data_IF_059700299228
#
_entry.id   IF_059700299228
#
_cell.length_a   1.000
_cell.length_b   1.000
_cell.length_c   1.000
_cell.angle_alpha   90.00
_cell.angle_beta   90.00
_cell.angle_gamma   90.00
#
_symmetry.space_group_name_H-M   'P 1'
#
loop_
_entity.id
_entity.type
_entity.pdbx_description
1 polymer ?
#
# COMPACT_ATOMS: atom_id res chain seq x y z
N UNK A 1 17.05 10.54 53.63
CA UNK A 1 15.57 11.62 53.04
C UNK A 1 15.88 10.74 51.22
N UNK A 2 16.60 10.02 51.03
CA UNK A 2 15.89 9.76 49.51
C UNK A 2 14.53 8.24 49.49
N UNK A 3 14.92 7.50 50.32
CA UNK A 3 14.05 6.53 50.37
C UNK A 3 12.07 7.07 51.02
N UNK A 4 12.37 8.43 51.65
CA UNK A 4 11.25 9.00 52.51
C UNK A 4 10.72 9.31 51.19
N UNK A 5 11.32 10.06 50.58
CA UNK A 5 11.10 10.80 49.00
C UNK A 5 10.02 9.68 47.81
N UNK A 6 10.26 8.87 47.82
CA UNK A 6 10.71 7.04 46.95
C UNK A 6 8.95 6.99 47.06
N UNK A 7 8.81 6.68 49.19
CA UNK A 7 7.39 6.65 49.56
C UNK A 7 6.42 7.62 49.53
N UNK A 8 6.80 8.88 49.12
CA UNK A 8 5.67 9.85 49.08
C UNK A 8 5.14 9.67 47.60
N UNK A 9 6.18 9.73 46.63
CA UNK A 9 5.89 9.10 45.50
C UNK A 9 4.69 8.43 45.14
N UNK A 10 4.83 7.30 45.65
CA UNK A 10 3.91 6.13 45.22
C UNK A 10 2.84 6.34 46.28
N UNK A 11 2.27 6.69 46.65
CA UNK A 11 1.00 7.34 47.47
C UNK A 11 0.68 8.64 46.62
N UNK A 12 1.14 8.96 45.51
CA UNK A 12 0.44 10.27 44.94
C UNK A 12 -0.54 8.82 43.92
N UNK A 13 -1.93 9.82 43.54
CA UNK A 13 -2.17 9.03 42.73
C UNK A 13 -2.49 9.82 41.27
N UNK A 14 -1.51 9.25 40.30
CA UNK A 14 -0.97 9.73 39.45
C UNK A 14 -2.31 10.35 38.44
N UNK A 15 -3.08 9.23 38.45
CA UNK A 15 -4.63 9.48 37.39
C UNK A 15 -5.25 10.67 38.12
N UNK A 16 -4.96 10.89 38.99
CA UNK A 16 -5.98 12.29 39.33
C UNK A 16 -5.38 13.66 38.99
N UNK A 17 -3.82 13.68 39.28
CA UNK A 17 -2.83 14.49 38.45
C UNK A 17 -3.10 14.36 37.15
N UNK A 18 -3.04 13.39 36.56
CA UNK A 18 -3.52 13.09 34.94
C UNK A 18 -4.81 13.79 34.32
N UNK A 19 -5.76 13.37 35.06
CA UNK A 19 -7.30 14.11 35.07
C UNK A 19 -6.73 15.56 35.67
N UNK A 20 -6.22 16.01 35.99
CA UNK A 20 -6.49 17.51 36.41
C UNK A 20 -5.66 18.31 35.38
N UNK A 21 -4.21 17.62 34.66
CA UNK A 21 -3.57 18.48 33.92
C UNK A 21 -4.34 18.53 32.76
N UNK A 22 -4.97 17.22 32.56
CA UNK A 22 -5.97 17.57 30.92
C UNK A 22 -7.00 18.35 31.32
N UNK A 23 -7.78 18.80 32.51
CA UNK A 23 -8.47 19.73 32.44
C UNK A 23 -8.47 20.95 32.55
N UNK A 24 -7.29 20.98 33.27
CA UNK A 24 -7.03 22.88 33.34
C UNK A 24 -5.72 23.23 32.75
N UNK A 25 -5.30 22.64 32.12
CA UNK A 25 -3.70 22.63 31.03
C UNK A 25 -3.70 22.26 29.91
N UNK A 26 -4.93 20.95 29.20
CA UNK A 26 -5.60 21.01 28.45
C UNK A 26 -4.24 19.93 27.61
N UNK A 27 -3.38 19.56 28.79
CA UNK A 27 -2.33 18.52 27.96
C UNK A 27 -2.88 17.08 27.90
N UNK A 28 -2.05 16.40 26.95
CA UNK A 28 -2.48 15.01 26.19
C UNK A 28 -2.03 14.30 26.32
N UNK A 29 -1.91 12.71 26.61
CA UNK A 29 -0.51 11.75 25.92
C UNK A 29 -1.42 11.43 24.96
N UNK A 30 -0.19 11.49 24.17
CA UNK A 30 -0.48 10.97 22.39
C UNK A 30 0.17 9.25 22.44
N UNK A 31 0.55 8.42 22.19
CA UNK A 31 0.64 7.15 21.29
C UNK A 31 0.47 7.06 20.37
N UNK A 32 1.63 7.11 19.03
CA UNK A 32 1.46 7.34 17.60
C UNK A 32 2.59 5.87 17.19
N UNK A 33 1.62 5.55 16.50
CA UNK A 33 2.02 4.34 16.05
C UNK A 33 1.79 4.71 14.24
N UNK A 34 1.33 5.50 13.87
CA UNK A 34 1.02 5.41 12.19
C UNK A 34 2.49 6.33 11.88
N UNK A 35 3.07 5.51 10.89
CA UNK A 35 4.61 5.58 10.29
C UNK A 35 4.44 6.76 9.64
N UNK A 36 3.17 7.51 8.81
CA UNK A 36 3.08 8.82 8.04
C UNK A 36 3.74 10.18 8.93
N UNK A 37 2.62 9.75 10.18
CA UNK A 37 3.05 10.68 11.29
C UNK A 37 4.01 10.61 12.13
N UNK A 38 4.42 9.70 12.52
CA UNK A 38 5.57 9.34 13.28
C UNK A 38 7.01 10.34 12.13
N UNK A 39 6.82 9.84 10.94
CA UNK A 39 8.25 10.70 9.79
C UNK A 39 7.76 12.25 9.72
N UNK A 40 6.41 12.39 9.92
CA UNK A 40 5.90 14.12 9.76
C UNK A 40 6.91 14.95 11.33
N UNK A 41 6.38 14.30 12.27
CA UNK A 41 6.72 14.57 13.52
C UNK A 41 8.11 14.47 13.69
N UNK A 42 8.61 13.24 13.11
CA UNK A 42 10.45 13.14 13.32
C UNK A 42 10.82 14.17 12.70
N UNK A 43 10.52 14.76 11.12
CA UNK A 43 11.33 15.68 10.30
C UNK A 43 11.39 17.13 10.98
N UNK A 44 10.00 17.06 11.77
CA UNK A 44 9.97 18.58 12.53
C UNK A 44 10.61 18.92 13.53
N UNK A 45 10.99 17.58 14.19
CA UNK A 45 11.91 17.96 15.76
C UNK A 45 13.39 17.64 15.20
N UNK A 46 13.73 17.05 13.99
CA UNK A 46 15.09 16.65 13.98
C UNK A 46 16.61 17.52 14.47
N UNK A 47 16.30 18.78 14.65
CA UNK A 47 17.14 19.68 14.89
C UNK A 47 16.87 19.68 16.39
N UNK A 48 15.85 19.08 16.93
CA UNK A 48 15.93 18.83 18.77
C UNK A 48 15.97 17.95 18.96
N UNK A 49 16.26 17.19 18.27
CA UNK A 49 16.26 15.67 18.81
C UNK A 49 17.58 15.33 20.03
N UNK A 50 17.72 14.87 20.84
CA UNK A 50 18.82 14.41 21.25
C UNK A 50 18.92 13.10 20.97
N UNK A 51 19.95 12.55 20.41
CA UNK A 51 20.18 11.28 19.21
C UNK A 51 20.81 10.62 20.39
N UNK A 52 20.65 9.20 20.94
CA UNK A 52 21.18 7.79 21.33
C UNK A 52 22.11 7.31 20.21
N UNK A 53 23.12 7.57 20.18
CA UNK A 53 24.01 6.27 19.48
C UNK A 53 23.65 6.52 18.27
N UNK A 54 23.32 7.40 17.66
CA UNK A 54 23.37 7.56 16.16
C UNK A 54 22.29 7.17 15.63
N UNK A 55 21.24 6.72 15.90
CA UNK A 55 19.90 6.45 15.47
C UNK A 55 18.94 7.56 15.33
N UNK A 56 17.89 7.37 14.70
CA UNK A 56 16.51 8.37 14.68
C UNK A 56 15.64 8.11 15.90
N UNK A 57 16.36 7.67 17.25
CA UNK A 57 15.51 7.83 18.80
C UNK A 57 16.22 8.94 19.38
N UNK A 58 15.66 9.15 20.29
CA UNK A 58 15.39 10.06 21.32
C UNK A 58 14.56 10.61 22.08
N UNK A 59 14.72 12.12 22.72
CA UNK A 59 13.84 13.12 23.56
C UNK A 59 13.77 14.66 22.60
N UNK A 60 12.56 14.53 22.40
CA UNK A 60 12.50 16.02 21.50
C UNK A 60 11.82 17.15 23.03
N UNK A 61 11.75 18.10 23.27
CA UNK A 61 11.15 18.82 23.66
C UNK A 61 10.85 20.31 22.99
N UNK A 62 9.55 20.73 23.34
CA UNK A 62 9.12 22.35 23.02
C UNK A 62 8.73 23.19 23.84
N UNK A 63 8.06 24.39 23.72
CA UNK A 63 7.63 24.99 24.25
C UNK A 63 6.11 24.12 24.75
N UNK A 64 5.50 23.60 24.38
CA UNK A 64 3.92 22.62 24.60
C UNK A 64 4.26 21.51 24.25
N UNK A 65 5.14 20.50 24.29
CA UNK A 65 5.47 19.38 24.02
C UNK A 65 6.74 18.73 24.58
N UNK A 66 6.77 17.09 25.30
CA UNK A 66 7.92 16.74 25.16
C UNK A 66 7.69 15.17 24.64
N UNK A 67 8.17 14.56 23.52
CA UNK A 67 8.39 13.53 23.20
C UNK A 67 9.27 12.75 23.18
N UNK A 68 9.34 11.39 23.26
CA UNK A 68 10.27 10.42 22.85
C UNK A 68 9.98 9.28 21.72
N UNK A 69 10.97 9.48 20.83
CA UNK A 69 10.78 8.89 19.68
C UNK A 69 11.72 7.37 19.90
N UNK A 70 11.43 6.14 19.79
CA UNK A 70 11.81 4.95 20.14
C UNK A 70 11.66 4.63 18.39
N UNK A 71 13.04 4.45 18.03
CA UNK A 71 13.43 3.71 16.47
C UNK A 71 13.64 2.17 16.71
N UNK A 72 13.08 0.93 15.92
CA UNK A 72 13.06 0.06 16.11
C UNK A 72 13.84 0.04 14.74
N UNK A 73 14.95 -0.25 14.61
CA UNK A 73 15.75 -0.59 13.23
C UNK A 73 15.00 -2.44 13.03
N UNK A 74 14.50 -2.47 12.43
CA UNK A 74 14.51 -4.14 11.78
C UNK A 74 15.38 -4.09 10.65
N UNK A 75 15.95 -5.28 10.54
CA UNK A 75 16.96 -5.24 9.85
C UNK A 75 16.66 -5.54 8.52
N UNK A 76 15.15 -5.85 8.33
CA UNK A 76 14.71 -6.20 7.30
C UNK A 76 13.44 -5.02 6.72
N UNK A 77 12.89 -4.05 7.49
CA UNK A 77 12.18 -3.39 6.76
C UNK A 77 12.03 -2.13 7.22
N UNK A 78 13.34 -1.57 7.43
CA UNK A 78 13.32 -0.18 7.76
C UNK A 78 12.74 0.44 8.97
N UNK A 79 13.46 1.05 9.27
CA UNK A 79 12.81 1.76 10.88
C UNK A 79 11.45 1.85 11.31
N UNK A 80 10.88 1.22 12.14
CA UNK A 80 9.49 1.36 12.43
C UNK A 80 9.89 2.55 13.95
N UNK A 81 8.78 3.49 13.77
CA UNK A 81 8.63 4.50 14.79
C UNK A 81 7.65 4.34 15.80
N UNK A 82 8.07 5.02 16.81
CA UNK A 82 6.84 4.67 18.15
C UNK A 82 6.78 5.97 18.84
N UNK A 83 5.90 6.80 18.82
CA UNK A 83 6.36 8.34 19.49
C UNK A 83 5.12 7.95 20.65
N UNK A 84 6.11 8.31 22.25
CA UNK A 84 5.20 8.33 23.10
C UNK A 84 5.27 10.36 23.12
N UNK A 85 4.24 10.88 23.19
CA UNK A 85 4.11 12.53 23.47
C UNK A 85 3.13 13.05 24.53
N UNK A 86 3.74 13.84 25.09
CA UNK A 86 2.87 14.77 26.36
C UNK A 86 2.75 16.08 25.58
N UNK A 87 1.85 16.66 24.76
CA UNK A 87 1.29 18.04 24.86
C UNK A 87 0.31 18.21 24.53
N UNK A 88 0.15 19.78 24.54
CA UNK A 88 -1.39 20.04 24.03
C UNK A 88 -1.77 19.91 22.75
N UNK A 89 -3.13 19.94 22.40
CA UNK A 89 -3.85 19.72 21.46
C UNK A 89 -3.53 20.40 20.38
N UNK A 90 -3.02 21.53 20.56
CA UNK A 90 -2.62 22.53 19.49
C UNK A 90 -1.33 22.31 19.22
N UNK A 91 -0.31 22.04 19.51
CA UNK A 91 1.28 21.55 19.71
C UNK A 91 1.43 19.92 18.52
N UNK A 92 0.29 19.19 19.36
CA UNK A 92 0.29 18.38 18.38
C UNK A 92 -0.33 18.49 16.76
N UNK A 93 -1.29 18.83 16.85
CA UNK A 93 -1.76 19.42 15.66
C UNK A 93 -0.97 19.93 14.58
N UNK A 94 0.24 20.68 14.98
CA UNK A 94 0.75 21.45 14.65
C UNK A 94 2.10 20.42 13.98
N UNK A 95 1.87 19.59 15.26
CA UNK A 95 3.61 18.71 14.57
C UNK A 95 3.09 17.47 13.48
N UNK A 96 1.51 17.63 13.37
CA UNK A 96 1.14 16.40 12.80
C UNK A 96 0.45 17.19 11.21
N UNK A 97 0.12 18.34 11.13
CA UNK A 97 -0.35 18.95 10.02
C UNK A 97 0.84 18.26 8.76
N UNK A 98 -0.20 18.13 7.55
CA UNK A 98 0.33 18.10 6.31
C UNK A 98 1.11 19.46 5.44
N UNK A 99 2.59 19.10 5.31
CA UNK A 99 3.39 20.57 4.71
C UNK A 99 3.21 21.31 3.96
N UNK A 100 1.62 20.82 2.96
CA UNK A 100 1.27 21.47 2.33
C UNK A 100 0.38 23.26 2.62
N UNK A 101 0.14 23.39 3.57
CA UNK A 101 -0.43 24.24 3.85
C UNK A 101 0.24 25.32 4.31
N UNK A 102 1.34 25.51 4.88
CA UNK A 102 2.36 26.77 4.99
C UNK A 102 2.82 27.42 4.26
N UNK A 103 2.13 28.42 3.49
CA UNK A 103 2.42 30.14 3.01
C UNK A 103 4.02 29.87 2.93
N UNK A 104 4.38 29.92 1.87
CA UNK A 104 6.18 30.54 1.88
C UNK A 104 5.66 32.18 1.76
N UNK A 105 6.44 32.77 2.29
CA UNK A 105 6.51 34.24 2.16
C UNK A 105 7.19 34.60 0.92
N UNK A 106 6.64 35.02 -0.32
CA UNK A 106 6.79 36.01 -1.34
C UNK A 106 8.58 35.98 -1.57
N UNK A 107 8.94 35.21 -2.28
CA UNK A 107 10.05 35.26 -3.51
C UNK A 107 10.11 35.10 -4.69
N UNK A 108 10.11 35.76 -5.18
CA UNK A 108 10.21 36.74 -6.89
C UNK A 108 9.98 35.54 -7.99
N UNK A 109 9.02 35.27 -8.62
CA UNK A 109 8.47 34.99 -9.72
C UNK A 109 9.63 34.44 -10.90
N UNK A 110 9.67 33.29 -11.40
CA UNK A 110 10.82 33.42 -11.99
C UNK A 110 9.79 31.82 -12.72
N UNK A 111 9.22 32.06 -14.41
CA UNK A 111 8.17 31.45 -14.39
C UNK A 111 9.11 30.20 -14.81
N UNK A 112 8.94 29.21 -14.18
CA UNK A 112 9.10 27.71 -14.31
C UNK A 112 7.94 27.04 -14.89
N UNK A 113 8.57 26.46 -16.04
CA UNK A 113 8.30 24.78 -16.61
C UNK A 113 7.33 24.47 -15.66
N UNK A 114 6.35 24.10 -16.49
CA UNK A 114 5.33 23.00 -16.84
C UNK A 114 5.37 21.90 -15.63
N UNK A 115 4.05 22.01 -14.53
CA UNK A 115 4.00 21.04 -13.39
C UNK A 115 4.27 19.64 -14.09
N UNK A 116 5.32 18.84 -13.99
CA UNK A 116 5.56 17.66 -13.47
C UNK A 116 5.22 16.87 -13.19
N UNK A 117 3.98 16.17 -13.44
CA UNK A 117 2.71 15.63 -12.24
C UNK A 117 3.79 14.47 -11.85
N UNK A 118 3.73 14.28 -10.61
CA UNK A 118 4.74 13.08 -9.41
C UNK A 118 4.67 12.08 -10.22
N UNK A 119 6.32 11.46 -10.88
CA UNK A 119 6.31 10.03 -11.71
C UNK A 119 6.66 8.69 -10.69
N UNK A 120 6.15 9.33 -9.54
CA UNK A 120 6.38 8.29 -8.94
C UNK A 120 4.84 7.61 -8.38
N UNK A 121 5.44 5.88 -8.31
CA UNK A 121 4.60 5.09 -7.67
C UNK A 121 4.67 4.34 -6.55
N UNK A 122 3.49 4.02 -5.69
CA UNK A 122 3.70 3.33 -4.88
C UNK A 122 3.51 1.82 -5.05
N UNK A 123 4.85 0.92 -5.00
CA UNK A 123 4.67 -0.86 -5.79
C UNK A 123 5.27 -1.43 -3.87
N UNK A 124 4.18 -2.31 -4.37
CA UNK A 124 4.34 -3.33 -2.66
C UNK A 124 5.49 -4.67 -3.32
N UNK A 125 6.10 -4.87 -2.37
CA UNK A 125 6.93 -6.13 -2.99
C UNK A 125 6.46 -7.12 -1.16
N UNK A 126 6.10 -8.48 -1.90
CA UNK A 126 6.18 -9.41 -0.56
C UNK A 126 7.53 -9.61 -0.30
N UNK A 127 7.54 -9.80 1.15
CA UNK A 127 8.94 -10.38 2.21
C UNK A 127 8.41 -11.23 2.69
N UNK A 128 9.36 -11.77 3.05
CA UNK A 128 9.47 -13.15 3.98
C UNK A 128 9.13 -14.15 3.45
N UNK A 129 8.96 -15.15 4.34
CA UNK A 129 8.99 -16.77 4.03
C UNK A 129 7.69 -17.68 4.80
N UNK A 130 6.58 -18.52 3.83
CA UNK A 130 6.13 -19.27 4.49
C UNK A 130 4.82 -18.70 5.52
N UNK A 131 5.16 -18.60 6.62
CA UNK A 131 4.34 -18.42 7.94
C UNK A 131 5.14 -16.95 8.43
N UNK A 132 5.48 -16.77 8.13
CA UNK A 132 5.56 -15.02 8.36
C UNK A 132 6.30 -14.07 7.04
N UNK A 133 5.16 -14.12 6.17
CA UNK A 133 4.57 -13.36 4.95
C UNK A 133 4.29 -11.81 5.15
N UNK A 134 5.03 -11.04 5.01
CA UNK A 134 4.39 -9.73 5.10
C UNK A 134 4.50 -8.57 3.60
N UNK A 135 4.15 -7.34 3.21
CA UNK A 135 4.16 -6.54 2.72
C UNK A 135 4.23 -4.95 2.72
N UNK A 136 5.36 -4.69 1.89
CA UNK A 136 6.45 -3.06 2.14
C UNK A 136 6.16 -2.50 0.67
N UNK A 137 5.25 -1.77 0.84
CA UNK A 137 5.54 0.00 0.01
C UNK A 137 6.85 0.34 -0.63
N UNK A 138 7.01 0.64 -0.91
CA UNK A 138 8.44 1.32 -1.97
C UNK A 138 7.91 1.99 -3.19
N UNK A 139 8.16 3.29 -3.13
CA UNK A 139 8.34 4.53 -4.02
C UNK A 139 9.28 3.74 -5.12
N UNK A 140 8.83 3.79 -6.42
CA UNK A 140 9.36 3.88 -8.13
C UNK A 140 8.84 4.79 -8.99
N UNK A 141 9.52 5.17 -9.98
CA UNK A 141 9.06 6.41 -10.44
C UNK A 141 9.11 5.55 -11.67
N UNK A 142 8.05 6.09 -12.73
CA UNK A 142 7.36 5.73 -13.56
C UNK A 142 7.37 6.91 -14.64
N UNK A 143 8.37 6.93 -15.68
CA UNK A 143 8.28 7.44 -16.86
C UNK A 143 7.35 7.03 -18.39
N UNK A 144 7.32 6.25 -18.12
CA UNK A 144 6.38 5.92 -19.50
C UNK A 144 5.22 6.13 -19.15
N UNK A 145 4.61 6.59 -20.65
CA UNK A 145 3.23 6.93 -21.25
C UNK A 145 2.46 5.95 -21.66
N UNK A 146 1.50 5.97 -21.60
CA UNK A 146 0.26 5.13 -22.51
C UNK A 146 0.40 4.99 -23.78
N UNK A 147 0.29 3.90 -24.43
CA UNK A 147 0.09 3.89 -25.82
C UNK A 147 -1.46 3.58 -26.30
N UNK A 148 -1.74 4.02 -27.27
CA UNK A 148 -3.26 4.23 -27.65
C UNK A 148 -3.83 2.96 -27.50
N UNK A 149 -3.27 1.96 -27.65
CA UNK A 149 -4.06 0.59 -27.43
C UNK A 149 -4.10 0.48 -25.90
N UNK A 150 -3.34 0.63 -25.30
CA UNK A 150 -3.45 1.00 -23.92
C UNK A 150 -4.05 1.80 -23.41
N UNK A 151 -4.26 3.03 -23.76
CA UNK A 151 -5.09 4.18 -22.90
C UNK A 151 -6.33 4.02 -23.01
N UNK A 152 -6.77 3.22 -23.94
CA UNK A 152 -8.56 2.24 -24.11
C UNK A 152 -8.74 1.42 -23.09
N UNK A 153 -7.73 0.55 -23.00
CA UNK A 153 -8.38 -0.39 -21.73
C UNK A 153 -8.23 0.24 -20.07
N UNK A 154 -6.92 1.66 -20.62
CA UNK A 154 -6.77 1.82 -18.77
C UNK A 154 -8.43 2.76 -18.85
N UNK A 155 -8.69 3.47 -19.79
CA UNK A 155 -9.92 3.94 -19.69
C UNK A 155 -11.59 3.60 -19.41
N UNK A 156 -11.11 1.90 -20.00
CA UNK A 156 -12.32 1.32 -19.52
C UNK A 156 -12.23 0.29 -18.21
N UNK A 157 -11.26 0.42 -17.59
CA UNK A 157 -10.93 0.01 -16.16
C UNK A 157 -11.30 1.56 -14.96
N UNK A 158 -11.01 1.90 -15.78
CA UNK A 158 -10.84 3.63 -14.72
C UNK A 158 -12.46 3.67 -14.56
N UNK A 159 -13.39 3.58 -15.58
CA UNK A 159 -15.09 3.99 -15.46
C UNK A 159 -15.50 3.10 -14.73
N UNK A 160 -14.99 1.28 -14.86
CA UNK A 160 -16.04 0.53 -14.14
C UNK A 160 -15.28 0.55 -12.84
N UNK A 161 -14.33 1.05 -12.47
CA UNK A 161 -14.24 0.90 -11.03
C UNK A 161 -14.63 2.04 -10.43
N UNK A 162 -14.95 2.98 -10.78
CA UNK A 162 -15.58 4.05 -10.49
C UNK A 162 -16.77 4.14 -10.07
N UNK A 163 -17.48 3.01 -11.08
CA UNK A 163 -18.77 2.91 -10.50
C UNK A 163 -19.05 1.76 -9.53
N UNK A 164 -17.87 0.73 -9.55
CA UNK A 164 -18.03 -0.27 -8.50
C UNK A 164 -17.46 -0.55 -7.49
N UNK A 165 -16.57 -0.03 -7.44
CA UNK A 165 -15.52 0.40 -6.47
C UNK A 165 -14.39 -1.11 -6.27
N UNK A 166 -15.28 -1.85 -7.14
CA UNK A 166 -13.92 -2.91 -7.52
C UNK A 166 -13.84 -3.57 -8.86
N UNK A 167 -13.06 -3.66 -9.37
CA UNK A 167 -12.90 -4.26 -11.26
C UNK A 167 -11.91 -5.62 -11.20
N UNK A 168 -12.09 -6.62 -12.00
CA UNK A 168 -11.49 -7.89 -12.48
C UNK A 168 -11.68 -7.85 -13.80
N UNK A 169 -10.03 -7.46 -14.24
CA UNK A 169 -9.87 -7.45 -15.86
C UNK A 169 -9.47 -8.84 -16.12
N UNK A 170 -9.83 -9.30 -17.04
CA UNK A 170 -8.84 -10.36 -17.60
C UNK A 170 -8.19 -9.97 -19.18
N UNK A 171 -7.00 -9.60 -19.27
CA UNK A 171 -6.12 -9.20 -20.53
C UNK A 171 -5.89 -9.85 -21.22
N UNK A 172 -5.94 -10.22 -22.51
CA UNK A 172 -5.27 -11.08 -23.22
C UNK A 172 -4.64 -11.00 -24.54
N UNK A 173 -3.68 -11.64 -25.25
CA UNK A 173 -3.43 -11.25 -26.07
C UNK A 173 -1.77 -11.70 -26.86
N UNK A 174 -0.94 -11.92 -27.54
CA UNK A 174 0.28 -12.78 -28.20
C UNK A 174 1.08 -11.58 -27.25
N UNK A 175 2.73 -12.06 -26.85
CA UNK A 175 3.44 -11.34 -25.69
C UNK A 175 3.94 -10.10 -26.66
N UNK A 176 4.62 -9.39 -26.30
CA UNK A 176 4.64 -8.00 -26.65
C UNK A 176 4.12 -7.15 -26.66
N UNK A 177 2.51 -7.08 -26.67
CA UNK A 177 1.71 -6.41 -26.13
C UNK A 177 1.51 -5.27 -25.35
N UNK A 178 2.17 -5.37 -24.20
CA UNK A 178 2.19 -4.58 -23.07
C UNK A 178 0.98 -4.86 -22.42
N UNK A 179 0.73 -5.99 -22.14
CA UNK A 179 -0.66 -6.12 -20.73
C UNK A 179 -0.14 -5.84 -19.44
N UNK A 180 1.16 -6.41 -19.68
CA UNK A 180 1.95 -6.45 -18.18
C UNK A 180 2.47 -4.93 -17.43
N UNK A 181 2.49 -4.05 -18.28
CA UNK A 181 2.49 -2.53 -18.19
C UNK A 181 0.97 -2.12 -17.60
N UNK A 182 -0.27 -2.74 -18.05
CA UNK A 182 -1.43 -1.88 -17.51
C UNK A 182 -1.68 -1.39 -16.48
N UNK A 183 -1.27 -2.75 -15.41
CA UNK A 183 -1.40 -2.41 -13.79
C UNK A 183 0.03 -1.13 -13.57
N UNK A 184 0.92 -0.95 -13.85
CA UNK A 184 1.88 0.33 -14.08
C UNK A 184 1.13 1.20 -13.95
N UNK A 185 0.84 1.81 -15.50
CA UNK A 185 0.13 2.72 -15.96
C UNK A 185 -1.35 3.10 -15.28
N UNK A 186 -2.07 2.44 -15.04
CA UNK A 186 -3.14 2.24 -13.80
C UNK A 186 -3.03 3.02 -12.74
N UNK A 187 -1.63 2.45 -12.66
CA UNK A 187 -0.95 2.83 -10.57
C UNK A 187 -1.03 4.04 -10.68
N UNK A 188 0.15 4.55 -12.12
CA UNK A 188 0.24 5.85 -12.18
C UNK A 188 -0.60 6.87 -12.08
N UNK A 189 -1.57 6.92 -12.78
CA UNK A 189 -3.08 7.47 -13.32
C UNK A 189 -3.99 7.38 -12.00
N UNK A 190 -4.10 6.46 -11.19
CA UNK A 190 -4.74 6.62 -10.21
C UNK A 190 -4.34 6.74 -8.67
N UNK A 191 -3.20 7.21 -9.03
CA UNK A 191 -2.41 7.66 -7.75
C UNK A 191 -2.10 6.08 -6.69
N UNK A 192 -2.57 5.03 -7.01
CA UNK A 192 -2.86 3.71 -6.98
C UNK A 192 -2.10 2.73 -6.16
N UNK A 193 -1.80 1.86 -5.41
CA UNK A 193 -0.78 0.99 -4.80
C UNK A 193 -0.89 -0.34 -5.66
N UNK A 194 0.05 -0.74 -6.06
CA UNK A 194 0.52 -1.14 -7.35
C UNK A 194 1.34 -2.73 -6.49
N UNK A 195 0.68 -3.96 -6.79
CA UNK A 195 1.09 -5.28 -6.54
C UNK A 195 1.31 -5.98 -7.61
N UNK A 196 2.29 -6.93 -7.80
CA UNK A 196 1.92 -8.00 -8.93
C UNK A 196 3.09 -9.06 -8.08
N UNK A 197 3.69 -9.29 -6.42
CA UNK A 197 4.29 -9.78 -5.96
C UNK A 197 3.23 -10.76 -5.38
N UNK A 198 2.01 -10.72 -4.95
CA UNK A 198 1.10 -11.78 -4.34
C UNK A 198 0.84 -12.78 -5.07
N UNK A 199 0.79 -13.80 -4.12
CA UNK A 199 0.69 -15.44 -5.28
C UNK A 199 -0.06 -16.62 -4.17
N UNK A 200 -1.15 -16.23 -4.26
CA UNK A 200 -1.97 -16.58 -2.95
C UNK A 200 -2.39 -18.45 -3.54
N UNK A 201 -1.60 -18.72 -4.61
CA UNK A 201 -1.32 -20.29 -4.53
C UNK A 201 -0.60 -20.86 -4.26
N UNK A 202 0.55 -19.75 -3.50
CA UNK A 202 1.86 -20.36 -2.23
C UNK A 202 1.40 -19.97 -1.24
N UNK A 203 2.38 -21.37 -0.21
CA UNK A 203 2.14 -21.11 0.99
C UNK A 203 2.42 -19.84 1.81
N UNK A 204 1.33 -19.52 2.55
CA UNK A 204 1.28 -18.20 3.42
C UNK A 204 0.83 -17.11 2.78
N UNK A 205 0.47 -16.79 1.20
CA UNK A 205 0.63 -15.96 0.65
C UNK A 205 -1.48 -15.79 0.87
N UNK A 206 -1.77 -14.79 1.16
CA UNK A 206 -3.01 -14.10 1.26
C UNK A 206 -3.75 -13.20 1.00
N UNK A 207 -5.08 -12.76 0.00
CA UNK A 207 -5.32 -11.48 -0.44
C UNK A 207 -5.83 -10.94 0.86
N UNK A 208 -6.20 -11.41 1.58
CA UNK A 208 -6.75 -10.64 3.25
C UNK A 208 -5.41 -10.08 3.52
N UNK A 209 -4.42 -10.49 3.80
CA UNK A 209 -3.52 -9.99 4.43
C UNK A 209 -2.73 -8.79 3.63
N UNK A 210 -2.61 -8.95 2.29
CA UNK A 210 -2.03 -7.84 1.46
C UNK A 210 -2.96 -6.53 1.49
N UNK A 211 -4.67 -7.04 1.71
CA UNK A 211 -5.63 -5.86 1.76
C UNK A 211 -5.49 -5.28 3.09
N UNK A 212 -5.49 -5.89 4.32
CA UNK A 212 -5.51 -5.38 5.69
C UNK A 212 -4.20 -4.62 5.78
N UNK A 213 -2.56 -5.12 5.23
CA UNK A 213 -1.81 -4.23 5.25
C UNK A 213 -1.79 -2.56 4.51
N UNK A 214 -2.63 -2.88 3.59
CA UNK A 214 -2.01 -2.07 2.21
C UNK A 214 -2.87 -0.86 2.41
N UNK A 215 -4.76 -1.28 3.33
CA UNK A 215 -5.64 0.04 3.63
C UNK A 215 -5.92 0.84 1.91
N UNK A 216 -6.12 -0.24 1.38
CA UNK A 216 -6.96 0.51 0.32
C UNK A 216 -7.94 1.66 0.43
N UNK A 217 -8.38 2.74 -0.61
CA UNK A 217 -9.04 3.93 -0.32
C UNK A 217 -9.58 4.12 -1.69
N UNK A 218 -10.74 4.80 -1.59
CA UNK A 218 -11.29 5.38 -3.13
C UNK A 218 -10.22 6.39 -3.61
N UNK A 219 -9.32 7.15 -3.31
CA UNK A 219 -8.11 7.95 -3.72
C UNK A 219 -6.60 7.03 -3.74
N UNK A 220 -6.60 5.70 -3.22
CA UNK A 220 -5.61 5.05 -3.59
C UNK A 220 -5.92 3.94 -3.32
N UNK A 221 -6.52 3.54 -4.53
CA UNK A 221 -6.98 1.83 -4.85
C UNK A 221 -5.96 1.08 -4.62
N UNK A 222 -6.30 -0.72 -4.59
CA UNK A 222 -5.00 -1.61 -4.99
C UNK A 222 -5.12 -1.60 -6.66
N UNK A 223 -4.08 -2.15 -6.97
CA UNK A 223 -3.78 -2.43 -7.78
C UNK A 223 -3.29 -4.30 -7.98
N UNK A 224 -3.86 -5.40 -7.79
CA UNK A 224 -2.83 -6.30 -7.97
C UNK A 224 -3.45 -7.04 -9.22
N UNK A 225 -1.70 -7.26 -9.71
CA UNK A 225 -1.64 -8.08 -10.97
C UNK A 225 -1.04 -9.72 -10.63
N UNK A 226 -1.86 -10.50 -11.62
CA UNK A 226 -1.28 -11.87 -12.10
C UNK A 226 -0.94 -11.75 -13.49
N UNK A 227 0.68 -11.99 -13.30
CA UNK A 227 0.72 -12.17 -15.03
C UNK A 227 0.82 -13.59 -15.02
N UNK A 228 0.64 -13.49 -16.62
CA UNK A 228 1.04 -15.19 -17.18
C UNK A 228 -0.29 -16.11 -16.40
N UNK A 229 -1.51 -15.14 -16.15
CA UNK A 229 -2.08 -16.37 -15.72
C UNK A 229 -2.83 -17.75 -15.82
N UNK A 230 -2.88 -17.73 -17.14
CA UNK A 230 -3.39 -19.40 -18.11
C UNK A 230 -2.26 -20.17 -17.83
N UNK A 231 -1.18 -19.89 -17.29
CA UNK A 231 -0.32 -21.35 -16.93
C UNK A 231 -0.53 -21.32 -15.05
N UNK A 232 -1.03 -20.48 -14.45
CA UNK A 232 -1.58 -20.70 -12.71
C UNK A 232 -2.62 -21.67 -12.74
N UNK A 233 -3.60 -21.26 -13.76
CA UNK A 233 -5.14 -21.75 -14.04
C UNK A 233 -4.68 -23.11 -14.60
N UNK A 234 -3.99 -23.49 -15.23
CA UNK A 234 -3.47 -24.89 -15.66
C UNK A 234 -3.21 -25.69 -14.50
N UNK A 235 -2.26 -25.03 -13.70
CA UNK A 235 -1.65 -25.66 -11.99
C UNK A 235 -3.20 -25.91 -11.01
N UNK A 236 -3.92 -25.46 -11.29
CA UNK A 236 -5.21 -25.12 -10.40
C UNK A 236 -6.25 -25.65 -10.73
N UNK A 237 -6.32 -26.28 -12.07
CA UNK A 237 -7.50 -27.09 -12.78
C UNK A 237 -6.51 -28.51 -12.22
N UNK A 238 -5.02 -28.86 -12.36
CA UNK A 238 -4.65 -30.10 -12.06
C UNK A 238 -4.38 -30.34 -10.43
N UNK A 239 -5.02 -28.72 -9.54
CA UNK A 239 -4.92 -29.12 -8.49
C UNK A 239 -3.46 -29.08 -7.76
N UNK A 240 -3.25 -28.07 -7.00
CA UNK A 240 -2.09 -27.89 -6.54
C UNK A 240 -1.83 -28.35 -5.00
N UNK A 241 -0.48 -29.55 -4.84
CA UNK A 241 -0.56 -30.57 -3.41
C UNK A 241 -0.46 -29.42 -2.55
N UNK A 242 -0.90 -29.79 -1.52
CA UNK A 242 -1.14 -29.33 0.16
C UNK A 242 0.32 -28.98 0.46
N UNK A 243 0.68 -28.01 1.12
CA UNK A 243 2.23 -27.95 1.87
C UNK A 243 1.71 -28.59 3.49
N UNK A 244 2.55 -29.25 3.57
CA UNK A 244 2.31 -29.81 5.17
C UNK A 244 2.20 -29.05 6.24
N UNK A 245 2.43 -27.78 6.53
CA UNK A 245 2.48 -27.16 7.80
C UNK A 245 1.39 -25.37 7.37
N UNK A 246 1.79 -25.15 6.16
CA UNK A 246 1.31 -23.88 5.99
C UNK A 246 -0.03 -23.89 4.61
N UNK A 247 -0.89 -23.36 5.15
CA UNK A 247 -2.14 -23.12 4.05
C UNK A 247 -1.67 -22.50 3.11
N UNK A 248 -2.36 -23.03 2.06
CA UNK A 248 -2.32 -22.47 0.49
C UNK A 248 -3.58 -21.88 0.30
N UNK A 249 -4.12 -20.58 0.19
CA UNK A 249 -5.70 -20.08 0.27
C UNK A 249 -5.96 -20.02 -1.29
N UNK A 250 -5.36 -20.54 -2.54
CA UNK A 250 -6.01 -21.26 -3.44
C UNK A 250 -5.25 -22.28 -3.94
N UNK A 251 -5.60 -23.38 -4.02
CA UNK A 251 -5.17 -24.60 -4.36
C UNK A 251 -5.95 -25.35 -5.61
N UNK A 252 -7.05 -25.06 -5.83
CA UNK A 252 -7.95 -25.87 -6.48
C UNK A 252 -9.18 -24.61 -7.58
N UNK A 253 -9.58 -25.22 -8.73
CA UNK A 253 -10.87 -24.66 -9.11
C UNK A 253 -12.08 -23.87 -8.02
N UNK A 254 -12.15 -24.61 -7.06
CA UNK A 254 -13.47 -24.01 -6.28
C UNK A 254 -12.07 -22.58 -5.13
N UNK A 255 -11.32 -22.77 -5.13
CA UNK A 255 -10.57 -21.79 -3.82
C UNK A 255 -10.48 -20.53 -4.49
N UNK A 256 -9.95 -20.77 -6.34
CA UNK A 256 -10.14 -19.54 -7.04
C UNK A 256 -11.76 -19.18 -7.52
N UNK A 257 -12.81 -19.56 -7.53
CA UNK A 257 -14.17 -19.07 -8.13
C UNK A 257 -14.31 -18.65 -6.61
N UNK A 258 -13.92 -18.87 -5.79
CA UNK A 258 -14.20 -18.55 -3.92
C UNK A 258 -14.05 -16.96 -3.97
N UNK A 259 -12.58 -17.00 -4.23
CA UNK A 259 -11.85 -15.38 -4.35
C UNK A 259 -12.86 -14.42 -5.40
N UNK A 260 -13.04 -14.88 -6.69
CA UNK A 260 -13.29 -14.09 -7.16
C UNK A 260 -14.98 -13.52 -6.58
N UNK A 261 -15.23 -14.74 -6.41
CA UNK A 261 -17.02 -14.58 -5.72
C UNK A 261 -17.10 -13.46 -4.68
N UNK A 262 -15.49 -13.61 -3.58
CA UNK A 262 -15.90 -12.70 -2.59
C UNK A 262 -15.35 -11.08 -3.28
N UNK A 263 -14.87 -10.78 -4.03
CA UNK A 263 -14.51 -9.57 -4.85
C UNK A 263 -15.42 -9.04 -5.11
N UNK A 264 -16.64 -9.80 -5.65
CA UNK A 264 -18.22 -9.17 -6.66
C UNK A 264 -18.81 -9.46 -5.73
N UNK A 265 -18.71 -9.61 -4.48
CA UNK A 265 -19.84 -9.60 -3.16
C UNK A 265 -19.83 -8.10 -2.39
N UNK A 266 -18.23 -7.40 -3.03
CA UNK A 266 -17.65 -6.42 -2.31
C UNK A 266 -16.71 -6.67 -1.24
N UNK A 267 -16.15 -7.64 -0.78
CA UNK A 267 -15.36 -7.94 -0.08
C UNK A 267 -14.02 -6.83 0.06
N UNK A 268 -13.41 -6.27 -0.64
CA UNK A 268 -12.33 -5.84 -0.92
C UNK A 268 -12.51 -4.73 -2.27
N UNK A 269 -13.29 -3.69 -1.24
CA UNK A 269 -13.68 -2.64 -1.86
C UNK A 269 -12.15 -1.70 -2.00
N UNK A 270 -12.26 -0.49 -3.69
CA UNK A 270 -11.00 -0.28 -3.83
C UNK A 270 -9.99 -1.28 -4.39
N UNK A 271 -10.44 -2.52 -4.82
CA UNK A 271 -9.61 -3.19 -5.21
C UNK A 271 -9.63 -3.52 -7.13
N UNK A 272 -9.26 -3.50 -7.78
CA UNK A 272 -8.61 -4.04 -9.04
C UNK A 272 -7.64 -4.85 -8.92
N UNK A 273 -8.24 -5.97 -9.62
CA UNK A 273 -7.57 -6.94 -10.14
C UNK A 273 -7.05 -7.01 -11.79
N UNK A 274 -6.22 -7.77 -12.21
CA UNK A 274 -5.84 -7.49 -13.27
C UNK A 274 -4.92 -9.12 -13.60
N UNK A 275 -5.84 -9.74 -14.59
CA UNK A 275 -5.29 -10.92 -15.03
C UNK A 275 -4.53 -10.84 -16.63
N UNK A 276 -3.55 -11.08 -16.38
CA UNK A 276 -2.86 -11.32 -18.08
C UNK A 276 -2.52 -12.42 -18.43
N UNK A 277 -2.32 -12.79 -19.76
CA UNK A 277 -3.04 -14.04 -20.73
C UNK A 277 -2.19 -14.04 -21.87
N UNK A 278 -1.16 -15.07 -22.36
CA UNK A 278 -0.94 -15.52 -23.61
C UNK A 278 -1.89 -16.29 -24.57
N UNK A 279 -3.00 -16.78 -23.31
CA UNK A 279 -4.18 -17.62 -24.17
C UNK A 279 -5.47 -16.44 -24.41
N UNK A 280 -6.55 -17.34 -25.32
CA UNK A 280 -7.98 -16.62 -25.84
C UNK A 280 -8.62 -16.91 -24.61
N UNK A 281 -9.92 -16.19 -24.66
CA UNK A 281 -11.06 -16.88 -22.96
C UNK A 281 -11.51 -18.28 -23.72
N UNK A 282 -10.78 -18.32 -24.91
CA UNK A 282 -11.95 -19.75 -25.49
C UNK A 282 -10.77 -21.15 -25.06
N UNK A 283 -9.57 -20.87 -24.91
CA UNK A 283 -8.35 -21.91 -24.35
C UNK A 283 -9.39 -21.66 -23.26
N UNK A 284 -9.05 -20.70 -21.95
CA UNK A 284 -9.50 -20.77 -20.29
C UNK A 284 -10.58 -21.67 -20.60
N UNK A 285 -11.81 -21.06 -21.19
CA UNK A 285 -13.44 -21.96 -21.05
C UNK A 285 -12.99 -23.10 -21.49
N UNK A 286 -12.10 -23.71 -22.50
CA UNK A 286 -11.69 -25.24 -22.52
C UNK A 286 -11.30 -25.75 -21.48
N UNK A 287 -10.52 -25.24 -20.54
CA UNK A 287 -10.53 -25.75 -19.13
C UNK A 287 -11.64 -25.77 -17.84
N UNK A 288 -12.48 -24.81 -17.74
CA UNK A 288 -13.63 -24.50 -17.39
C UNK A 288 -14.21 -23.39 -17.72
N UNK A 289 -15.58 -23.27 -18.21
CA UNK A 289 -15.90 -21.84 -18.34
C UNK A 289 -16.07 -21.01 -17.00
N UNK A 290 -16.24 -21.71 -15.43
CA UNK A 290 -16.49 -20.67 -14.12
C UNK A 290 -15.39 -19.47 -14.21
N UNK A 291 -13.95 -20.38 -14.55
CA UNK A 291 -12.72 -19.39 -14.30
C UNK A 291 -13.15 -17.60 -14.55
N UNK A 292 -13.44 -17.72 -15.90
CA UNK A 292 -13.47 -16.07 -16.49
C UNK A 292 -14.66 -15.42 -16.82
N UNK A 293 -16.28 -16.69 -16.29
CA UNK A 293 -17.29 -16.34 -16.64
C UNK A 293 -17.99 -14.90 -16.01
N UNK A 294 -19.02 -14.25 -16.90
CA UNK A 294 -19.84 -12.99 -16.60
C UNK A 294 -19.86 -13.45 -14.95
N UNK A 295 -20.10 -11.81 -14.42
CA UNK A 295 -20.27 -11.78 -12.96
C UNK A 295 -19.01 -12.40 -12.01
N UNK A 296 -17.51 -13.05 -12.30
CA UNK A 296 -16.55 -13.00 -12.01
C UNK A 296 -15.46 -12.05 -12.54
N UNK A 297 -15.54 -12.35 -13.88
CA UNK A 297 -14.62 -10.88 -14.45
C UNK A 297 -15.35 -9.64 -15.46
N UNK A 298 -15.22 -8.84 -15.12
CA UNK A 298 -15.94 -7.74 -15.55
C UNK A 298 -15.65 -6.78 -16.63
N UNK A 299 -14.14 -7.06 -17.46
CA UNK A 299 -13.82 -6.94 -18.39
C UNK A 299 -13.01 -8.06 -18.87
N UNK A 300 -13.16 -8.36 -20.43
CA UNK A 300 -12.43 -8.97 -21.15
C UNK A 300 -11.90 -8.41 -22.15
N UNK A 301 -10.67 -8.09 -22.32
CA UNK A 301 -9.92 -7.46 -23.55
C UNK A 301 -8.74 -7.71 -24.39
N UNK A 302 -8.86 -7.71 -25.04
CA UNK A 302 -8.14 -7.90 -26.71
C UNK A 302 -6.65 -7.37 -27.07
N UNK A 303 -5.65 -7.49 -26.49
CA UNK A 303 -4.35 -6.56 -26.94
C UNK A 303 -3.70 -7.01 -28.29
N UNK A 304 -3.72 -7.10 -29.57
CA UNK A 304 -3.81 -7.40 -30.51
C UNK A 304 -2.21 -6.74 -30.98
N UNK A 305 -1.83 -5.47 -30.86
CA UNK A 305 -0.61 -4.75 -31.02
C UNK A 305 0.63 -4.70 -30.66
N UNK A 306 1.77 -5.60 -31.47
CA UNK A 306 2.98 -5.21 -30.57
C UNK A 306 3.62 -4.05 -30.06
N UNK A 307 3.58 -3.82 -29.17
CA UNK A 307 4.12 -2.36 -28.73
C UNK A 307 5.88 -2.57 -29.41
N UNK A 308 6.02 -2.36 -30.76
CA UNK A 308 7.78 -1.87 -31.08
C UNK A 308 8.10 -0.93 -30.13
N UNK A 309 9.77 -1.72 -29.49
CA UNK A 309 10.74 -0.82 -29.12
C UNK A 309 11.10 -0.10 -30.17
N UNK A 310 11.02 1.19 -29.97
CA UNK A 310 11.95 2.09 -30.98
C UNK A 310 13.75 1.99 -30.37
N UNK A 311 14.26 1.05 -31.22
CA UNK A 311 15.35 0.62 -31.53
C UNK A 311 16.09 2.04 -31.73
N UNK A 312 17.00 3.11 -30.92
CA UNK A 312 17.61 4.11 -31.37
C UNK A 312 18.69 3.13 -31.78
N UNK A 313 18.39 3.34 -33.53
CA UNK A 313 20.00 2.71 -34.22
C UNK A 313 21.24 4.33 -34.38
N UNK A 314 22.04 4.27 -33.25
CA UNK A 314 22.99 5.03 -33.13
C UNK A 314 23.93 4.74 -34.48
#
# INVERSE_FOLDING_TARGET
MPLLLANIISYIPWSIIFIFTKRFLGIHLYYITRKEECVRIQKRVQGSLTVDGGKSSGYAMGKWYILHINAIDTDYNGSTYTIYMISTESSYKKLTKDVEEEEEPNMLLIPDTEETQSSKISVVDRTGSFSNVWFRKRDRSLHDTPKPSQATILSIIKKHHTQYRHTVAYIYGPPGTGKSMIGLLLAKELNAIFCNSLKPWQPGDTLSILYSEMEPSQKNPLILVFDEFDSVLERLHEGIQAHKNIPIAIRDKPGWNYLLDEIQRGMYPDLILILTSNKDPHYINSLDPSYIRANRVDIQYEMTEPILKNIKTE
#
